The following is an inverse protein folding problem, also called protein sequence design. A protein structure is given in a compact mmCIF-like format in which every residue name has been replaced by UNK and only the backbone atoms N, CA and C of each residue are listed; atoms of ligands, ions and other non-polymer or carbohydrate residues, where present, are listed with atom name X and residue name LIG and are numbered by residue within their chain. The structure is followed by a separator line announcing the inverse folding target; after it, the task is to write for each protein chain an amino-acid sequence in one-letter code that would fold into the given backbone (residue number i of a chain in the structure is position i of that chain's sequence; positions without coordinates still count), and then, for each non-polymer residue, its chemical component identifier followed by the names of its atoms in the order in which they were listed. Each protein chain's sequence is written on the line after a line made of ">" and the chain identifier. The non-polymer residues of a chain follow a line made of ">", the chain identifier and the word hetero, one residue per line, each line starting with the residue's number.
data_IF_309701586974
#
_entry.id   IF_309701586974
#
_cell.length_a   1.000
_cell.length_b   1.000
_cell.length_c   1.000
_cell.angle_alpha   90.00
_cell.angle_beta   90.00
_cell.angle_gamma   90.00
#
_symmetry.space_group_name_H-M   'P 1'
#
loop_
_entity.id
_entity.type
_entity.pdbx_description
1 polymer ?
#
# COMPACT_ATOMS: atom_id res chain seq x y z
N UNK A 1 22.95 20.89 4.87
CA UNK A 1 21.34 20.53 4.86
C UNK A 1 21.14 19.19 4.51
N UNK A 2 21.13 18.27 5.19
CA UNK A 2 20.28 17.23 4.87
C UNK A 2 18.85 16.74 4.44
N UNK A 3 18.31 17.08 3.44
CA UNK A 3 17.35 17.35 2.56
C UNK A 3 16.39 15.41 3.18
N UNK A 4 15.62 15.55 3.94
CA UNK A 4 14.64 14.97 3.94
C UNK A 4 14.50 13.94 2.91
N UNK A 5 13.95 13.00 2.51
CA UNK A 5 14.01 11.96 1.23
C UNK A 5 12.03 12.29 1.47
N UNK A 6 11.91 12.87 1.13
CA UNK A 6 9.82 12.93 0.46
C UNK A 6 9.49 11.46 0.99
N UNK A 7 8.16 10.95 2.22
CA UNK A 7 7.78 10.27 1.77
C UNK A 7 6.17 10.17 1.78
N UNK A 8 5.60 9.24 0.90
CA UNK A 8 4.65 9.43 0.30
C UNK A 8 4.13 8.30 1.25
N UNK A 9 2.44 8.21 1.79
CA UNK A 9 1.64 6.85 2.55
C UNK A 9 0.70 6.98 1.44
N UNK A 10 0.52 5.65 0.81
CA UNK A 10 -0.70 4.78 -0.48
C UNK A 10 -1.02 3.78 0.13
N UNK A 11 -2.21 3.72 0.02
CA UNK A 11 -3.53 2.61 0.67
C UNK A 11 -3.90 2.25 -0.55
N UNK A 12 -4.05 0.70 -0.93
CA UNK A 12 -4.51 -0.27 -2.18
C UNK A 12 -5.64 -0.85 -1.44
N UNK A 13 -6.99 -0.13 -2.05
CA UNK A 13 -8.06 -0.57 -1.81
C UNK A 13 -8.66 -1.45 -2.77
N UNK A 14 -9.86 -2.06 -2.45
CA UNK A 14 -10.58 -2.98 -3.53
C UNK A 14 -11.35 -4.18 -3.08
N UNK A 15 -11.86 -4.76 -4.03
CA UNK A 15 -12.53 -6.49 -3.38
C UNK A 15 -11.56 -7.54 -3.35
N UNK A 16 -12.15 -8.50 -2.69
CA UNK A 16 -11.18 -9.41 -2.61
C UNK A 16 -11.04 -10.40 -3.85
N UNK A 17 -9.62 -11.12 -3.98
CA UNK A 17 -9.14 -11.98 -5.28
C UNK A 17 -8.83 -10.52 -6.41
N UNK A 18 -9.40 -9.60 -6.49
CA UNK A 18 -8.93 -8.47 -7.59
C UNK A 18 -7.39 -8.28 -8.02
N UNK A 19 -6.06 -9.28 -6.70
CA UNK A 19 -5.18 -8.96 -7.16
C UNK A 19 -4.13 -7.68 -6.80
N UNK A 20 -4.73 -7.29 -5.56
CA UNK A 20 -3.91 -6.10 -4.51
C UNK A 20 -2.65 -6.41 -4.60
N UNK A 21 -2.86 -7.53 -3.78
CA UNK A 21 -1.13 -7.77 -3.00
C UNK A 21 -0.25 -8.71 -4.16
N UNK A 22 -0.84 -8.97 -5.12
CA UNK A 22 -0.37 -8.90 -6.07
C UNK A 22 0.98 -8.34 -6.91
N UNK A 23 -0.39 -7.20 -6.97
CA UNK A 23 0.50 -6.01 -7.69
C UNK A 23 1.00 -5.45 -6.46
N UNK A 24 0.80 -4.93 -5.54
CA UNK A 24 2.38 -4.68 -4.02
C UNK A 24 3.23 -5.63 -3.91
N UNK A 25 3.27 -6.74 -4.26
CA UNK A 25 4.52 -7.56 -3.86
C UNK A 25 5.01 -7.37 -5.11
N UNK A 26 4.57 -7.60 -6.38
CA UNK A 26 5.46 -7.18 -7.77
C UNK A 26 6.41 -5.81 -7.50
N UNK A 27 4.86 -4.98 -7.73
CA UNK A 27 5.59 -3.54 -6.98
C UNK A 27 7.05 -3.74 -6.31
N UNK A 28 7.07 -4.07 -5.10
CA UNK A 28 7.88 -4.22 -3.87
C UNK A 28 9.06 -4.69 -3.43
N UNK A 29 8.79 -6.22 -4.49
CA UNK A 29 9.62 -7.16 -4.23
C UNK A 29 10.39 -7.85 -5.83
N UNK A 30 9.98 -7.37 -6.97
CA UNK A 30 9.74 -7.87 -8.12
C UNK A 30 9.33 -9.56 -8.07
N UNK A 31 8.89 -9.86 -7.69
CA UNK A 31 8.04 -11.41 -7.88
C UNK A 31 6.59 -11.55 -7.57
N UNK A 32 6.16 -12.50 -8.00
CA UNK A 32 4.71 -12.84 -8.78
C UNK A 32 4.48 -13.78 -7.50
N UNK A 33 3.53 -13.26 -6.55
CA UNK A 33 3.40 -14.20 -5.81
C UNK A 33 1.82 -15.18 -6.14
N UNK A 34 2.03 -16.85 -6.76
CA UNK A 34 0.84 -17.65 -7.68
C UNK A 34 0.08 -18.32 -6.74
N UNK A 35 0.44 -18.16 -5.07
CA UNK A 35 -0.48 -18.70 -4.31
C UNK A 35 -0.97 -17.32 -3.49
N UNK A 36 -2.43 -17.69 -3.73
CA UNK A 36 -3.22 -16.52 -2.71
C UNK A 36 -3.38 -16.67 -1.61
N UNK A 37 -2.40 -16.01 -0.33
CA UNK A 37 -2.66 -16.09 1.00
C UNK A 37 -4.10 -14.55 1.18
N UNK A 38 -5.35 -14.81 1.79
CA UNK A 38 -5.85 -13.86 2.06
C UNK A 38 -4.83 -12.53 2.81
N UNK A 39 -4.86 -11.54 2.28
CA UNK A 39 -4.07 -10.70 3.10
C UNK A 39 -4.90 -9.86 4.29
N UNK A 40 -4.46 -10.09 5.43
CA UNK A 40 -5.58 -9.03 6.60
C UNK A 40 -5.17 -7.89 6.26
N UNK A 41 -3.56 -7.10 6.47
CA UNK A 41 -3.33 -5.69 6.53
C UNK A 41 -1.36 -6.11 6.38
N UNK A 42 -0.97 -5.28 5.42
CA UNK A 42 0.40 -5.64 5.27
C UNK A 42 1.15 -4.52 4.82
N UNK A 43 2.02 -3.60 5.60
CA UNK A 43 2.98 -2.30 5.21
C UNK A 43 4.63 -2.70 4.57
N UNK A 44 4.47 -2.05 3.13
CA UNK A 44 5.78 -2.33 2.14
C UNK A 44 6.35 -1.10 2.49
N UNK A 45 7.92 -0.70 2.51
CA UNK A 45 8.50 0.55 2.16
C UNK A 45 9.20 -0.07 1.17
N UNK A 46 9.15 1.04 -0.39
CA UNK A 46 9.99 1.23 -1.11
C UNK A 46 10.56 2.45 -1.38
N UNK A 47 12.35 2.81 -1.73
CA UNK A 47 12.44 3.50 -2.23
C UNK A 47 12.56 3.98 -4.03
N UNK A 48 12.14 4.54 -4.00
CA UNK A 48 11.97 4.86 -6.01
C UNK A 48 12.27 5.93 -6.22
N UNK A 49 12.46 6.32 -7.70
CA UNK A 49 12.72 7.66 -8.28
C UNK A 49 11.71 7.96 -9.25
N UNK A 50 11.27 8.93 -8.92
CA UNK A 50 9.60 9.68 -9.33
C UNK A 50 9.94 10.93 -10.59
N UNK A 51 10.31 11.58 -11.43
CA UNK A 51 10.31 12.86 -11.69
C UNK A 51 12.28 12.97 -11.73
N UNK A 52 12.93 11.93 -11.29
CA UNK A 52 14.26 12.34 -11.03
C UNK A 52 14.36 12.89 -9.51
N UNK A 53 13.40 12.84 -8.69
CA UNK A 53 13.91 12.83 -7.34
C UNK A 53 13.30 11.40 -6.36
N UNK A 54 14.33 11.29 -5.22
CA UNK A 54 14.10 9.57 -4.69
C UNK A 54 12.77 10.67 -3.56
N UNK A 55 11.96 9.23 -3.42
CA UNK A 55 11.20 9.60 -2.30
C UNK A 55 10.95 8.20 -1.83
N UNK A 56 10.33 7.78 -0.42
CA UNK A 56 10.10 6.68 -0.02
C UNK A 56 8.82 6.55 -0.46
N UNK A 57 8.26 5.39 -0.39
CA UNK A 57 6.48 4.96 -0.13
C UNK A 57 6.29 3.79 0.40
N UNK A 58 5.70 4.42 1.40
CA UNK A 58 4.92 3.71 2.51
C UNK A 58 3.31 2.95 1.89
N UNK A 59 3.07 1.60 1.76
CA UNK A 59 2.21 1.37 0.70
C UNK A 59 1.61 0.02 1.97
N UNK A 60 0.49 0.56 2.17
CA UNK A 60 -0.55 -0.48 2.94
C UNK A 60 -1.68 -1.08 2.02
N UNK A 61 -1.35 -2.44 1.97
CA UNK A 61 -1.99 -3.55 1.22
C UNK A 61 -3.11 -3.78 2.58
N UNK A 62 -3.96 -3.81 2.24
CA UNK A 62 -5.59 -4.24 3.48
C UNK A 62 -6.37 -5.63 2.71
N UNK A 63 -6.84 -5.90 3.42
CA UNK A 63 -7.98 -7.23 2.89
C UNK A 63 -9.03 -6.90 2.20
N UNK A 64 -9.24 -7.50 1.25
CA UNK A 64 -10.54 -7.32 0.01
C UNK A 64 -11.92 -7.44 0.63
N UNK A 65 -12.25 -7.88 2.03
CA UNK A 65 -13.34 -8.03 2.51
C UNK A 65 -14.38 -7.13 2.33
N UNK A 66 -15.77 -7.29 1.91
CA UNK A 66 -16.71 -6.34 1.54
C UNK A 66 -17.47 -5.82 2.07
N UNK A 67 -17.29 -6.14 3.66
CA UNK A 67 -18.27 -5.44 4.84
C UNK A 67 -17.85 -4.53 5.47
N UNK A 68 -16.81 -3.94 5.26
CA UNK A 68 -16.40 -2.54 6.02
C UNK A 68 -16.64 -1.04 5.01
N UNK A 69 -17.31 -0.40 5.27
CA UNK A 69 -17.53 0.79 4.86
C UNK A 69 -16.22 1.34 3.98
N UNK A 70 -16.05 1.78 3.12
CA UNK A 70 -15.48 2.83 2.60
C UNK A 70 -14.98 4.18 3.33
N UNK A 71 -16.33 4.69 3.98
CA UNK A 71 -16.49 5.50 4.47
C UNK A 71 -15.95 5.95 5.93
N UNK A 72 -15.61 4.63 6.37
CA UNK A 72 -15.10 3.86 8.34
C UNK A 72 -13.94 3.94 7.58
N UNK A 73 -12.86 3.20 6.77
CA UNK A 73 -11.55 3.36 6.06
C UNK A 73 -11.11 4.96 6.31
N UNK A 74 -11.96 5.34 5.85
CA UNK A 74 -11.54 6.65 5.47
C UNK A 74 -11.20 7.61 6.67
N UNK A 75 -12.42 7.30 7.75
CA UNK A 75 -12.47 7.88 8.92
C UNK A 75 -11.20 7.42 9.79
N UNK A 76 -10.94 6.24 9.83
CA UNK A 76 -10.03 5.72 10.96
C UNK A 76 -8.71 6.04 10.54
N UNK A 77 -8.43 5.72 9.41
CA UNK A 77 -6.72 5.77 8.29
C UNK A 77 -6.41 7.08 8.07
N UNK A 78 -7.26 7.84 7.53
CA UNK A 78 -6.94 9.49 7.11
C UNK A 78 -6.71 10.29 8.78
N UNK A 79 -7.31 9.75 9.87
CA UNK A 79 -7.44 10.72 11.09
C UNK A 79 -5.81 10.10 11.59
N UNK A 80 -5.59 8.92 11.72
CA UNK A 80 -4.20 8.44 11.95
C UNK A 80 -2.95 9.14 10.90
N UNK A 81 -3.29 9.39 10.03
CA UNK A 81 -2.49 10.17 8.75
C UNK A 81 -2.44 11.71 8.98
N UNK A 82 -3.29 12.04 9.30
CA UNK A 82 -2.85 13.79 9.92
C UNK A 82 -3.05 13.97 10.99
#
# INVERSE_FOLDING_TARGET
>A
MSETMREYKIVVLGSGGVGKSALTVQFVQGIFVEKYDPTIEDSYRKQVEVDGQQCMLEILDTAGTVSFSLKSFLCHYVRELL
#
